data_IF_572488852187
#
_entry.id   IF_572488852187
#
_cell.length_a   1.000
_cell.length_b   1.000
_cell.length_c   1.000
_cell.angle_alpha   90.00
_cell.angle_beta   90.00
_cell.angle_gamma   90.00
#
_symmetry.space_group_name_H-M   'P 1'
#
loop_
_entity.id
_entity.type
_entity.pdbx_description
1 polymer ?
#
# COMPACT_ATOMS: atom_id res chain seq x y z
N UNK A 1 -8.66 -22.89 -26.40
CA UNK A 1 -7.77 -22.30 -25.15
C UNK A 1 -6.50 -21.43 -25.64
N UNK A 2 -7.15 -20.11 -25.17
CA UNK A 2 -5.17 -19.34 -25.93
C UNK A 2 -4.60 -19.88 -25.09
N UNK A 3 -3.31 -19.72 -25.28
CA UNK A 3 -1.91 -19.66 -24.60
C UNK A 3 -2.09 -18.39 -24.27
N UNK A 4 -2.41 -18.20 -22.75
CA UNK A 4 -2.03 -17.44 -21.65
C UNK A 4 -0.83 -17.19 -21.79
N UNK A 5 -0.46 -15.74 -21.92
CA UNK A 5 0.92 -14.88 -21.82
C UNK A 5 1.39 -15.36 -19.98
N UNK A 6 2.12 -15.82 -19.16
CA UNK A 6 2.09 -16.45 -17.94
C UNK A 6 3.45 -14.64 -17.55
N UNK A 7 2.79 -14.29 -16.70
CA UNK A 7 3.47 -12.67 -16.45
C UNK A 7 3.62 -13.02 -15.04
N UNK A 8 4.90 -12.27 -14.76
CA UNK A 8 4.63 -11.78 -13.20
C UNK A 8 4.47 -10.38 -12.60
N UNK A 9 3.27 -10.57 -12.23
CA UNK A 9 2.21 -9.80 -11.24
C UNK A 9 3.00 -8.88 -10.30
N UNK A 10 3.19 -7.96 -10.02
CA UNK A 10 3.36 -7.31 -9.03
C UNK A 10 1.75 -6.94 -8.04
N UNK A 11 1.53 -7.65 -7.26
CA UNK A 11 0.40 -6.95 -6.17
C UNK A 11 0.86 -6.41 -5.42
N UNK A 12 0.73 -4.96 -5.52
CA UNK A 12 0.33 -4.16 -4.64
C UNK A 12 -0.80 -3.66 -3.33
N UNK A 13 -0.95 -3.61 -1.87
CA UNK A 13 -1.61 -2.95 -1.19
C UNK A 13 -0.99 -2.16 -0.25
N UNK A 14 -1.27 -0.21 -0.45
CA UNK A 14 -0.30 0.43 -0.25
C UNK A 14 -0.49 0.95 1.09
N UNK A 15 -2.25 0.24 1.71
CA UNK A 15 -2.32 0.59 3.39
C UNK A 15 -1.36 0.17 4.11
N UNK A 16 -1.08 1.18 5.13
CA UNK A 16 -0.34 0.69 6.56
C UNK A 16 -0.92 -0.53 7.39
N UNK A 17 -2.33 -0.83 7.71
CA UNK A 17 -3.17 -1.86 8.10
C UNK A 17 -3.82 -2.36 7.42
N UNK A 18 -3.59 -2.67 5.99
CA UNK A 18 -4.62 -3.89 5.39
C UNK A 18 -3.74 -4.65 4.95
N UNK A 19 -3.45 -5.86 5.77
CA UNK A 19 -3.12 -6.99 5.56
C UNK A 19 -3.43 -8.32 5.11
N UNK A 20 -2.97 -9.40 4.93
CA UNK A 20 -3.34 -10.32 4.10
C UNK A 20 -3.73 -11.46 4.97
N UNK A 21 -3.72 -11.27 6.05
CA UNK A 21 -3.82 -12.22 7.18
C UNK A 21 -4.99 -12.80 8.36
N UNK A 22 -5.48 -11.42 8.38
CA UNK A 22 -6.72 -10.79 9.25
C UNK A 22 -7.96 -11.40 8.63
N UNK A 23 -8.31 -12.02 9.20
CA UNK A 23 -9.92 -13.00 9.50
C UNK A 23 -10.74 -11.83 8.28
N UNK A 24 -10.88 -10.85 7.48
CA UNK A 24 -11.66 -9.30 7.61
C UNK A 24 -11.58 -9.50 6.22
N UNK A 25 -12.99 -9.08 5.20
CA UNK A 25 -12.55 -8.86 4.31
C UNK A 25 -11.92 -8.41 3.20
N UNK A 26 -11.18 -7.29 3.34
CA UNK A 26 -10.50 -7.13 2.71
C UNK A 26 -9.14 -7.71 2.27
N UNK A 27 -8.68 -8.37 3.74
CA UNK A 27 -7.65 -9.70 3.56
C UNK A 27 -8.12 -10.78 2.84
N UNK A 28 -9.48 -11.36 2.77
CA UNK A 28 -9.82 -12.20 2.05
C UNK A 28 -9.91 -12.11 0.32
N UNK A 29 -10.78 -10.97 0.14
CA UNK A 29 -10.18 -10.64 -1.17
C UNK A 29 -8.96 -10.53 -1.84
N UNK A 30 -7.87 -9.49 -1.26
CA UNK A 30 -7.01 -9.96 -1.61
C UNK A 30 -5.99 -10.95 -1.79
N UNK A 31 -6.51 -12.04 -0.92
CA UNK A 31 -6.19 -13.34 -0.98
C UNK A 31 -6.65 -14.38 -2.30
N UNK A 32 -7.85 -13.85 -2.16
CA UNK A 32 -8.83 -14.68 -3.47
C UNK A 32 -8.26 -14.07 -4.55
N UNK A 33 -7.96 -12.68 -4.69
CA UNK A 33 -7.55 -12.64 -5.91
C UNK A 33 -6.02 -12.93 -6.45
N UNK A 34 -4.92 -12.85 -5.43
CA UNK A 34 -3.61 -13.43 -5.56
C UNK A 34 -3.80 -15.19 -6.03
N UNK A 35 -4.22 -15.59 -5.69
CA UNK A 35 -5.19 -16.95 -5.93
C UNK A 35 -5.30 -17.04 -7.33
N UNK A 36 -6.45 -16.20 -7.56
CA UNK A 36 -7.19 -16.20 -9.16
C UNK A 36 -5.69 -15.73 -9.98
N UNK A 37 -4.71 -15.56 -9.87
CA UNK A 37 -3.82 -14.75 -10.68
C UNK A 37 -2.76 -16.23 -10.99
N UNK A 38 -2.34 -17.08 -9.67
CA UNK A 38 -1.72 -18.28 -9.22
C UNK A 38 -2.27 -18.90 -10.00
N UNK A 39 -3.56 -19.47 -9.85
CA UNK A 39 -4.10 -20.49 -10.51
C UNK A 39 -4.37 -20.90 -11.97
N UNK A 40 -3.99 -19.36 -12.65
CA UNK A 40 -4.52 -18.65 -14.05
C UNK A 40 -2.83 -18.88 -14.56
N UNK A 41 -1.82 -19.39 -13.47
CA UNK A 41 -0.47 -19.86 -13.90
C UNK A 41 0.61 -18.77 -13.97
N UNK A 42 -0.10 -17.34 -13.44
CA UNK A 42 0.85 -15.84 -13.25
C UNK A 42 1.78 -16.57 -11.84
N UNK A 43 2.73 -15.93 -11.84
CA UNK A 43 3.94 -15.55 -11.16
C UNK A 43 3.58 -14.44 -10.04
N UNK A 44 2.97 -14.61 -9.07
CA UNK A 44 2.49 -13.38 -7.65
C UNK A 44 3.78 -12.66 -7.08
N UNK A 45 3.68 -11.60 -6.96
CA UNK A 45 4.62 -10.86 -6.09
C UNK A 45 4.35 -10.29 -5.27
N UNK A 46 3.99 -10.16 -3.75
CA UNK A 46 3.41 -9.42 -2.90
C UNK A 46 3.95 -8.65 -2.45
N UNK A 47 3.29 -6.97 -2.37
CA UNK A 47 3.80 -5.79 -1.87
C UNK A 47 2.42 -5.31 -0.88
N UNK A 48 2.67 -5.77 0.29
CA UNK A 48 1.47 -5.67 1.15
C UNK A 48 2.08 -4.83 2.46
N UNK A 49 1.74 -3.55 2.20
CA UNK A 49 2.19 -2.33 3.49
C UNK A 49 1.31 -2.59 4.83
N UNK A 50 0.86 -3.33 4.43
CA UNK A 50 -0.10 -3.97 6.21
C UNK A 50 0.31 -4.98 6.70
N UNK A 51 1.65 -6.04 6.08
CA UNK A 51 2.07 -7.06 6.40
C UNK A 51 1.30 -7.79 5.47
N UNK A 52 2.58 -9.42 5.41
CA UNK A 52 1.63 -10.57 4.80
C UNK A 52 1.74 -11.57 6.09
N UNK A 53 2.19 -11.29 7.00
CA UNK A 53 2.20 -12.32 8.72
C UNK A 53 1.81 -11.76 9.78
N UNK A 54 0.94 -12.59 10.77
CA UNK A 54 0.58 -11.78 11.59
C UNK A 54 1.10 -11.01 12.54
N UNK A 55 2.87 -11.44 13.08
CA UNK A 55 3.06 -10.30 13.64
C UNK A 55 3.97 -9.62 12.73
N UNK A 56 3.72 -9.14 11.27
CA UNK A 56 4.75 -8.26 10.68
C UNK A 56 3.73 -7.33 11.09
N UNK A 57 4.26 -6.52 11.80
CA UNK A 57 4.54 -5.00 12.02
C UNK A 57 5.60 -4.72 11.17
N UNK A 58 5.50 -3.95 9.97
CA UNK A 58 6.56 -4.02 8.87
C UNK A 58 7.57 -3.19 9.45
N UNK A 59 8.61 -3.86 9.49
CA UNK A 59 10.33 -3.16 10.16
C UNK A 59 10.33 -1.76 10.35
N UNK A 60 9.89 -0.76 9.01
CA UNK A 60 9.53 0.06 8.79
C UNK A 60 8.53 1.26 9.71
N UNK A 61 7.90 0.60 10.04
CA UNK A 61 6.64 1.06 10.84
C UNK A 61 7.05 1.32 12.40
N UNK A 62 8.01 0.30 12.64
CA UNK A 62 8.84 0.82 14.13
C UNK A 62 10.21 2.06 14.22
N UNK A 63 10.02 2.59 13.53
CA UNK A 63 10.86 3.74 13.15
C UNK A 63 9.88 4.98 13.18
N UNK A 64 8.44 4.56 14.12
CA UNK A 64 8.34 6.34 14.84
C UNK A 64 9.89 7.10 15.58
N UNK A 65 10.48 7.70 14.92
CA UNK A 65 11.60 8.50 15.77
C UNK A 65 10.45 9.29 16.99
N UNK A 66 11.52 9.19 17.49
CA UNK A 66 11.21 9.87 19.27
C UNK A 66 10.73 11.58 18.69
N UNK A 67 9.74 12.22 19.19
CA UNK A 67 9.03 13.37 19.23
C UNK A 67 10.38 14.35 19.10
N UNK A 68 10.39 14.80 18.08
CA UNK A 68 11.17 16.16 18.32
C UNK A 68 10.42 17.70 19.69
N UNK A 69 11.88 17.60 20.33
CA UNK A 69 11.52 18.57 21.10
C UNK A 69 10.37 19.93 21.10
N UNK A 70 10.51 20.27 19.79
CA UNK A 70 9.69 21.55 19.47
C UNK A 70 8.03 21.70 19.11
N UNK A 71 7.52 20.56 20.02
CA UNK A 71 5.74 19.87 19.98
C UNK A 71 5.21 20.51 20.91
N UNK A 72 5.70 20.96 21.85
CA UNK A 72 5.12 21.57 22.92
C UNK A 72 4.59 23.13 22.83
N UNK A 73 5.30 24.23 22.16
CA UNK A 73 4.55 25.61 21.70
C UNK A 73 3.49 25.56 20.81
N UNK A 74 3.66 25.28 19.92
CA UNK A 74 2.18 24.86 19.00
C UNK A 74 1.06 24.51 19.05
N UNK A 75 0.82 23.55 20.24
CA UNK A 75 -0.42 22.59 20.75
C UNK A 75 -1.38 23.71 21.56
N UNK A 76 -1.13 24.72 22.26
CA UNK A 76 -1.79 25.93 22.73
C UNK A 76 -2.59 26.37 21.92
N UNK A 77 -2.13 26.60 20.62
CA UNK A 77 -3.00 27.53 20.07
C UNK A 77 -3.93 27.03 18.69
N UNK A 78 -3.36 25.73 18.06
CA UNK A 78 -4.31 25.14 17.33
C UNK A 78 -5.39 24.07 18.10
N UNK A 79 -6.67 24.52 17.43
CA UNK A 79 -7.82 23.80 18.15
C UNK A 79 -7.56 21.97 17.69
N UNK A 80 -8.22 20.96 18.94
CA UNK A 80 -7.66 19.38 19.29
C UNK A 80 -7.99 19.13 17.72
N UNK A 81 -9.04 18.96 16.67
CA UNK A 81 -9.40 18.70 15.71
C UNK A 81 -8.49 18.93 14.36
N UNK A 82 -8.20 20.17 14.25
CA UNK A 82 -7.28 20.77 13.21
C UNK A 82 -5.72 20.36 13.57
N UNK A 83 -4.93 20.02 14.64
CA UNK A 83 -4.01 19.78 15.15
C UNK A 83 -3.90 18.06 15.07
N UNK A 84 -4.99 17.40 15.17
CA UNK A 84 -5.27 15.68 14.64
C UNK A 84 -5.36 15.58 13.02
N UNK A 85 -6.10 16.14 12.26
CA UNK A 85 -6.12 16.05 11.01
C UNK A 85 -4.68 16.62 10.49
N UNK A 86 -4.04 17.70 10.22
CA UNK A 86 -2.61 17.87 9.68
C UNK A 86 -1.56 16.55 10.44
N UNK A 87 -1.54 16.09 11.97
CA UNK A 87 -0.58 15.14 12.03
C UNK A 87 -1.06 14.05 11.67
N UNK A 88 -2.45 13.76 11.46
CA UNK A 88 -2.70 12.39 10.65
C UNK A 88 -2.39 12.47 9.17
N UNK A 89 -2.86 13.82 8.17
CA UNK A 89 -2.51 13.73 7.04
C UNK A 89 -0.81 13.92 6.58
N UNK A 90 0.35 14.57 7.57
CA UNK A 90 1.52 14.52 7.47
C UNK A 90 2.33 12.46 7.79
N UNK A 91 1.47 12.31 8.55
CA UNK A 91 1.65 10.65 8.61
C UNK A 91 1.74 10.04 7.23
N UNK A 92 -0.05 9.88 7.06
CA UNK A 92 -0.26 9.22 5.65
C UNK A 92 0.71 9.97 4.44
N UNK A 93 0.97 11.02 4.31
CA UNK A 93 1.76 11.57 3.24
C UNK A 93 3.55 11.20 3.48
N UNK A 94 4.27 10.72 4.85
CA UNK A 94 5.55 10.29 4.58
C UNK A 94 5.13 8.27 4.83
N UNK A 95 3.82 8.18 5.09
CA UNK A 95 3.82 6.36 4.93
C UNK A 95 3.41 6.41 3.30
N UNK A 96 3.01 7.40 2.30
CA UNK A 96 2.93 7.60 0.82
C UNK A 96 4.63 7.32 0.09
N UNK A 97 5.04 8.23 0.61
CA UNK A 97 6.44 8.29 0.20
C UNK A 97 7.29 7.10 0.16
N UNK A 98 7.31 6.21 1.38
CA UNK A 98 7.76 5.53 1.85
C UNK A 98 7.93 4.06 1.43
N UNK A 99 6.35 4.05 1.25
CA UNK A 99 5.38 2.90 0.34
C UNK A 99 5.82 2.76 -1.07
N UNK A 100 6.17 4.13 -1.93
CA UNK A 100 6.64 4.56 -3.12
C UNK A 100 8.24 4.11 -3.36
N UNK A 101 8.68 4.51 -1.86
CA UNK A 101 10.62 4.23 -2.02
C UNK A 101 10.58 2.31 -2.00
N UNK A 102 9.79 1.66 -1.67
CA UNK A 102 9.88 0.05 -1.08
C UNK A 102 9.40 -0.16 -2.57
N UNK A 103 8.51 0.28 -2.96
CA UNK A 103 7.67 -0.13 -4.06
C UNK A 103 8.81 -0.51 -5.19
N UNK A 104 9.35 0.59 -5.51
CA UNK A 104 10.53 1.09 -6.61
C UNK A 104 11.62 -0.03 -6.52
N UNK A 105 11.71 0.03 -4.80
CA UNK A 105 13.05 -0.78 -4.84
C UNK A 105 12.82 -3.02 -5.30
N UNK A 106 11.33 -3.02 -4.90
CA UNK A 106 10.38 -4.25 -5.28
C UNK A 106 10.57 -4.86 -6.74
N UNK A 107 10.20 -3.50 -7.74
CA UNK A 107 9.80 -3.21 -9.13
C UNK A 107 11.52 -3.83 -9.73
N UNK A 108 12.29 -2.74 -9.34
CA UNK A 108 14.01 -3.04 -9.77
C UNK A 108 14.23 -4.24 -9.23
N UNK A 109 13.66 -5.34 -8.45
CA UNK A 109 14.24 -6.72 -8.16
C UNK A 109 13.59 -7.83 -8.81
N UNK A 110 12.07 -7.23 -8.98
CA UNK A 110 11.80 -8.57 -9.68
C UNK A 110 10.95 -8.70 -11.13
N UNK A 111 11.15 -6.91 -11.34
CA UNK A 111 10.77 -6.18 -12.77
C UNK A 111 9.64 -7.30 -13.22
N UNK A 112 8.66 -7.21 -12.75
CA UNK A 112 6.98 -7.32 -13.14
C UNK A 112 6.44 -7.09 -14.35
N UNK A 113 5.97 -7.92 -15.09
CA UNK A 113 5.15 -7.22 -16.23
C UNK A 113 3.78 -6.27 -16.03
N UNK A 114 3.06 -6.78 -15.32
CA UNK A 114 2.17 -6.21 -14.30
C UNK A 114 2.04 -5.44 -12.85
N UNK A 115 0.95 -4.28 -12.73
CA UNK A 115 1.50 -3.66 -11.73
C UNK A 115 0.15 -4.01 -11.27
N UNK A 116 -0.28 -4.59 -10.16
CA UNK A 116 -1.80 -4.50 -9.98
C UNK A 116 -2.11 -3.90 -8.56
N UNK A 117 -2.63 -3.08 -8.57
CA UNK A 117 -3.08 -2.54 -7.11
C UNK A 117 -4.24 -2.38 -7.12
N UNK A 118 -4.14 -2.58 -5.51
CA UNK A 118 -5.79 -2.16 -4.63
C UNK A 118 -5.66 -0.62 -4.67
N UNK A 119 -6.59 -0.23 -4.42
CA UNK A 119 -6.87 1.67 -4.18
C UNK A 119 -7.43 1.88 -2.80
N UNK A 120 -6.63 2.91 -2.70
CA UNK A 120 -6.78 3.21 -1.11
C UNK A 120 -6.71 4.88 -0.92
N UNK A 121 -7.97 5.03 -0.37
CA UNK A 121 -8.10 6.89 -0.12
C UNK A 121 -6.48 7.38 0.05
N UNK A 122 -6.44 8.62 -0.61
CA UNK A 122 -4.85 9.48 -0.48
C UNK A 122 -3.26 8.76 -0.81
N UNK A 123 -3.44 7.60 -1.23
CA UNK A 123 -2.73 7.35 -1.69
C UNK A 123 -2.01 6.99 -2.94
N UNK A 124 -0.46 7.73 -3.36
CA UNK A 124 -0.55 7.38 -4.93
C UNK A 124 0.41 6.89 -4.99
N UNK A 125 1.30 6.04 -4.50
CA UNK A 125 2.35 5.38 -4.42
C UNK A 125 2.51 4.40 -5.82
N UNK A 126 1.65 3.64 -5.88
CA UNK A 126 1.44 2.89 -7.28
C UNK A 126 0.92 3.46 -8.48
N UNK A 127 0.08 4.45 -8.23
CA UNK A 127 0.02 5.18 -9.73
C UNK A 127 1.57 6.06 -9.95
N UNK A 128 2.12 6.71 -9.05
CA UNK A 128 3.69 7.45 -9.74
C UNK A 128 4.33 6.06 -10.11
N UNK A 129 4.32 4.85 -9.16
CA UNK A 129 5.54 3.80 -9.45
C UNK A 129 5.25 3.28 -11.23
N UNK A 130 3.96 3.29 -11.35
CA UNK A 130 3.56 2.69 -12.84
C UNK A 130 4.11 3.91 -13.70
N UNK A 131 3.48 4.83 -13.95
CA UNK A 131 4.17 6.27 -14.16
C UNK A 131 5.53 6.41 -14.68
N UNK A 132 6.16 6.27 -13.76
CA UNK A 132 7.75 6.58 -13.26
C UNK A 132 8.13 5.58 -14.30
N UNK A 133 7.69 3.69 -14.46
CA UNK A 133 8.45 2.89 -14.66
C UNK A 133 7.61 2.69 -16.06
N UNK A 134 6.78 3.09 -16.62
CA UNK A 134 6.02 2.40 -17.70
C UNK A 134 5.35 1.36 -17.57
N UNK A 135 5.33 0.82 -16.66
CA UNK A 135 4.62 -0.82 -16.44
C UNK A 135 3.47 -0.92 -16.48
N UNK A 136 2.51 -1.74 -17.33
CA UNK A 136 1.20 -1.81 -17.26
C UNK A 136 0.55 -1.58 -15.78
N UNK A 137 -0.13 -0.66 -15.34
CA UNK A 137 -0.89 -0.46 -14.12
C UNK A 137 -2.39 -0.52 -14.18
N UNK A 138 -3.25 -1.69 -13.38
CA UNK A 138 -4.29 -2.23 -13.35
C UNK A 138 -4.73 -1.25 -11.60
N UNK A 139 -5.61 -0.58 -11.52
CA UNK A 139 -5.78 0.28 -10.26
C UNK A 139 -7.76 -0.73 -9.84
N UNK A 140 -7.18 -1.79 -9.26
CA UNK A 140 -8.93 -2.10 -8.69
C UNK A 140 -9.12 -0.90 -7.65
N UNK A 141 -10.60 -0.43 -7.96
CA UNK A 141 -11.10 0.44 -7.09
C UNK A 141 -12.59 -0.17 -6.36
N UNK A 142 -12.09 -0.20 -4.66
CA UNK A 142 -12.91 -0.92 -3.86
C UNK A 142 -13.64 -0.16 -3.61
N UNK A 143 -15.49 -0.54 -3.29
CA UNK A 143 -15.80 0.32 -2.56
C UNK A 143 -15.96 1.25 -2.65
N UNK A 144 -16.60 2.81 -3.05
CA UNK A 144 -16.30 4.16 -2.36
C UNK A 144 -17.13 3.92 -0.86
N UNK A 145 -16.32 4.23 0.51
CA UNK A 145 -17.12 4.45 1.49
C UNK A 145 -18.02 5.61 1.26
N UNK A 146 -18.92 5.85 1.26
CA UNK A 146 -20.60 6.46 0.87
C UNK A 146 -20.12 7.55 2.20
N UNK A 147 -19.67 7.52 3.10
CA UNK A 147 -19.57 8.36 4.49
C UNK A 147 -18.47 7.99 4.93
N UNK A 148 -17.79 8.91 4.51
CA UNK A 148 -15.99 9.79 5.04
C UNK A 148 -16.21 10.67 6.16
#
# INVERSE_FOLDING_TARGET
MGEGILMKILYYSPHPHHDIVSDVGYSVHQLEMIQAFEDLGHEVHKVIMGGDRLDATPDYVQKQGQGAPLKNALKSVIPKVIWNSLRDYFRFIRHDKRAYAFLMDEIARVQPDLIYERSESLLRSGVDAAIKTGIPHVLEVNAPFIEE
#
